data_IF_455424513130
#
_entry.id   IF_455424513130
#
_cell.length_a   1.000
_cell.length_b   1.000
_cell.length_c   1.000
_cell.angle_alpha   90.00
_cell.angle_beta   90.00
_cell.angle_gamma   90.00
#
_symmetry.space_group_name_H-M   'P 1'
#
loop_
_entity.id
_entity.type
_entity.pdbx_description
1 polymer ?
#
# COMPACT_ATOMS: atom_id res chain seq x y z
N UNK A 1 15.62 7.39 3.71
CA UNK A 1 15.17 6.67 2.77
C UNK A 1 14.07 5.56 3.03
N UNK A 2 12.85 5.98 2.47
CA UNK A 2 11.58 5.43 2.87
C UNK A 2 12.30 3.75 2.98
N UNK A 3 11.83 3.30 3.72
CA UNK A 3 11.65 1.53 3.76
C UNK A 3 10.06 1.10 3.71
N UNK A 4 9.73 -0.30 3.29
CA UNK A 4 8.51 -0.95 3.53
C UNK A 4 7.83 -0.69 4.19
N UNK A 5 8.38 -1.03 5.48
CA UNK A 5 7.81 -1.58 6.83
C UNK A 5 7.53 0.50 7.39
N UNK A 6 8.56 1.25 7.18
CA UNK A 6 8.41 3.11 7.54
C UNK A 6 6.73 3.08 6.74
N UNK A 7 6.88 3.19 5.51
CA UNK A 7 5.70 3.34 4.80
C UNK A 7 4.62 2.90 5.23
N UNK A 8 4.54 1.18 5.73
CA UNK A 8 3.19 0.80 6.34
C UNK A 8 3.23 1.33 7.83
N UNK A 9 3.73 1.61 8.66
CA UNK A 9 3.55 2.39 9.89
C UNK A 9 2.59 3.63 9.76
N UNK A 10 2.96 4.42 8.71
CA UNK A 10 2.65 5.59 8.19
C UNK A 10 1.40 5.24 8.06
N UNK A 11 0.64 4.56 7.04
CA UNK A 11 -0.60 3.88 6.43
C UNK A 11 -1.40 3.23 7.68
N UNK A 12 -0.78 2.52 8.38
CA UNK A 12 -1.53 2.51 9.94
C UNK A 12 -2.06 3.49 10.63
N UNK A 13 -1.06 4.36 11.03
CA UNK A 13 -1.70 5.83 11.72
C UNK A 13 -2.54 6.47 10.60
N UNK A 14 -2.53 6.95 9.04
CA UNK A 14 -3.32 7.28 8.29
C UNK A 14 -3.57 6.68 7.21
N UNK A 15 -4.71 5.81 7.06
CA UNK A 15 -5.33 4.82 6.17
C UNK A 15 -5.72 5.49 5.21
N UNK A 16 -5.96 6.85 5.20
CA UNK A 16 -6.58 7.43 3.98
C UNK A 16 -5.05 7.82 2.89
N UNK A 17 -4.32 7.84 3.10
CA UNK A 17 -2.84 8.32 2.85
C UNK A 17 -2.85 7.31 1.10
N UNK A 18 -3.20 6.30 1.38
CA UNK A 18 -3.38 5.68 0.36
C UNK A 18 -4.71 6.15 -0.95
N UNK A 19 -4.16 5.68 -2.08
CA UNK A 19 -5.15 6.08 -3.49
C UNK A 19 -6.10 5.20 -3.78
N UNK A 20 -7.33 5.09 -3.62
CA UNK A 20 -8.24 4.28 -3.81
C UNK A 20 -8.05 3.55 -5.21
N UNK A 21 -8.48 2.41 -5.40
CA UNK A 21 -7.72 1.98 -6.76
C UNK A 21 -9.66 2.06 -7.76
N UNK A 22 -9.72 1.03 -8.43
CA UNK A 22 -10.94 1.26 -9.47
C UNK A 22 -12.04 0.38 -8.19
N UNK A 23 -11.52 -0.90 -7.54
CA UNK A 23 -12.33 -1.13 -6.18
C UNK A 23 -12.27 -0.18 -5.05
N UNK A 24 -13.70 0.79 -4.50
CA UNK A 24 -13.07 1.49 -3.83
C UNK A 24 -13.25 1.07 -2.09
N UNK A 25 -12.53 -0.28 -1.97
CA UNK A 25 -12.44 -0.92 -0.74
C UNK A 25 -10.86 -1.46 -0.65
N UNK A 26 -10.20 -1.01 -1.95
CA UNK A 26 -8.61 -1.18 -2.05
C UNK A 26 -7.92 0.20 -2.32
N UNK A 27 -7.55 0.22 -1.10
CA UNK A 27 -6.47 1.71 -0.96
C UNK A 27 -4.73 0.92 -1.84
N UNK A 28 -4.15 2.21 -2.05
CA UNK A 28 -2.45 1.83 -2.79
C UNK A 28 -2.15 3.14 -2.40
N UNK A 29 -0.84 2.73 -2.40
CA UNK A 29 0.48 3.62 -2.54
C UNK A 29 1.41 3.31 -2.93
N UNK A 30 2.51 3.83 -3.52
CA UNK A 30 3.73 3.92 -4.27
C UNK A 30 5.03 4.10 -3.51
N UNK A 31 5.77 3.60 -2.53
CA UNK A 31 6.93 3.17 -1.89
C UNK A 31 7.81 3.71 -3.33
N UNK A 32 8.88 4.92 -3.40
CA UNK A 32 9.97 5.11 -3.82
C UNK A 32 11.15 4.47 -3.59
N UNK A 33 11.47 3.78 -4.64
CA UNK A 33 12.75 2.62 -4.82
C UNK A 33 13.34 2.55 -6.32
N UNK A 34 14.99 3.20 -6.51
CA UNK A 34 15.13 3.09 -7.36
C UNK A 34 14.50 3.49 -8.80
N UNK A 35 14.14 3.27 -9.86
CA UNK A 35 13.32 3.50 -10.87
C UNK A 35 11.97 3.41 -11.25
N UNK A 36 11.66 2.37 -10.00
CA UNK A 36 10.28 1.95 -10.48
C UNK A 36 9.67 1.75 -9.19
N UNK A 37 9.95 1.58 -8.13
CA UNK A 37 9.38 1.80 -6.88
C UNK A 37 8.33 0.52 -6.78
N UNK A 38 8.42 0.66 -5.04
CA UNK A 38 7.13 -1.05 -4.83
C UNK A 38 5.96 -0.49 -4.75
N UNK A 39 4.78 -0.89 -4.89
CA UNK A 39 3.50 -0.65 -4.89
C UNK A 39 2.84 -1.68 -3.57
N UNK A 40 2.13 -1.49 -2.87
CA UNK A 40 1.41 -1.89 -1.55
C UNK A 40 -0.36 -2.16 -1.81
N UNK A 41 -0.74 -2.85 -2.01
CA UNK A 41 -2.53 -2.55 -1.86
C UNK A 41 -2.83 -3.41 -0.37
N UNK A 42 -3.84 -2.57 0.38
CA UNK A 42 -4.26 -2.49 1.57
C UNK A 42 -5.94 -2.14 1.27
N UNK A 43 -6.51 -2.98 2.31
CA UNK A 43 -7.70 -2.38 2.65
C UNK A 43 -7.68 -2.21 4.25
N UNK A 44 -8.84 -1.39 4.43
CA UNK A 44 -9.48 -1.27 6.06
C UNK A 44 -10.46 -1.86 6.91
N UNK A 45 -10.15 -2.81 7.47
CA UNK A 45 -10.66 -3.70 8.30
C UNK A 45 -11.60 -2.87 9.79
N UNK A 46 -13.24 -2.85 9.31
CA UNK A 46 -13.92 -2.68 10.01
C UNK A 46 -14.19 -3.63 10.99
N UNK A 47 -14.73 -3.72 12.66
CA UNK A 47 -14.56 -2.18 13.50
C UNK A 47 -13.15 -1.84 13.50
N UNK A 48 -12.29 -2.78 14.27
CA UNK A 48 -11.06 -2.14 14.14
C UNK A 48 -10.01 -1.38 13.59
N UNK A 49 -10.23 -0.59 12.37
CA UNK A 49 -9.46 0.03 11.23
C UNK A 49 -8.08 -0.20 11.32
N UNK A 50 -7.83 -2.00 11.27
CA UNK A 50 -6.73 -2.25 10.95
C UNK A 50 -6.42 -2.41 9.33
N UNK A 51 -5.10 -2.42 9.39
CA UNK A 51 -4.65 -2.35 7.81
C UNK A 51 -4.22 -3.66 7.62
N UNK A 52 -5.15 -4.10 6.58
CA UNK A 52 -4.83 -5.35 6.33
C UNK A 52 -3.94 -5.46 4.70
N UNK A 53 -3.03 -5.74 4.73
CA UNK A 53 -1.68 -6.17 3.37
C UNK A 53 -2.44 -6.46 2.36
N UNK A 54 -2.51 -6.20 1.29
CA UNK A 54 -3.47 -7.64 0.35
C UNK A 54 -2.18 -7.94 -0.32
N UNK A 55 -1.35 -7.10 -0.88
CA UNK A 55 0.08 -7.27 -1.87
C UNK A 55 0.99 -5.93 -2.05
N UNK A 56 2.16 -6.66 -1.82
CA UNK A 56 3.49 -5.87 -2.00
C UNK A 56 3.99 -6.28 -3.91
N UNK A 57 4.58 -5.57 -4.44
CA UNK A 57 5.17 -6.26 -5.82
C UNK A 57 5.84 -4.87 -6.13
N UNK A 58 6.80 -5.21 -7.00
CA UNK A 58 7.65 -3.91 -7.23
C UNK A 58 7.48 -4.41 -8.86
N UNK A 59 7.78 -2.31 -9.29
CA UNK A 59 6.57 -1.44 -10.29
C UNK A 59 7.50 -2.70 -11.81
N UNK A 60 8.87 -3.03 -11.65
CA UNK A 60 8.97 -3.89 -12.78
C UNK A 60 8.71 -5.58 -12.70
N UNK A 61 7.90 -6.06 -11.60
CA UNK A 61 7.52 -7.00 -11.33
C UNK A 61 6.60 -7.27 -12.60
N UNK A 62 6.71 -8.47 -13.68
CA UNK A 62 5.83 -9.23 -14.24
C UNK A 62 4.57 -9.72 -14.07
N UNK A 63 3.48 -9.21 -13.96
CA UNK A 63 2.34 -9.91 -13.63
C UNK A 63 1.48 -10.81 -14.65
N UNK A 64 1.02 -11.72 -14.72
CA UNK A 64 -0.18 -12.26 -15.67
C UNK A 64 -1.54 -11.79 -15.28
#
# INVERSE_FOLDING_TARGET
MLTIFAALERVEQFPELGRPTADEAIRQIVIPFGAAGYVVRYTILPPSNDVLVLRVWHGREARP
#
